data_IF_007433697064
#
_entry.id   IF_007433697064
#
_cell.length_a   1.000
_cell.length_b   1.000
_cell.length_c   1.000
_cell.angle_alpha   90.00
_cell.angle_beta   90.00
_cell.angle_gamma   90.00
#
_symmetry.space_group_name_H-M   'P 1'
#
loop_
_entity.id
_entity.type
_entity.pdbx_description
1 polymer ?
#
# COMPACT_ATOMS: atom_id res chain seq x y z
N UNK A 1 35.52 -7.38 -1.01
CA UNK A 1 36.44 -6.87 -0.35
C UNK A 1 36.55 -5.54 -0.80
N UNK A 2 36.28 -4.54 -0.25
CA UNK A 2 36.36 -3.35 -0.27
C UNK A 2 37.51 -2.59 -1.00
N UNK A 3 36.90 -1.67 -2.09
CA UNK A 3 37.74 -1.03 -3.09
C UNK A 3 39.14 -0.08 -1.84
N UNK A 4 40.31 -0.04 -2.78
CA UNK A 4 41.01 1.17 -1.84
C UNK A 4 40.30 2.50 -1.63
N UNK A 5 39.79 2.85 -3.06
CA UNK A 5 38.89 4.22 -2.52
C UNK A 5 37.78 4.33 -1.94
N UNK A 6 37.35 2.93 -1.20
CA UNK A 6 35.88 2.83 -0.61
C UNK A 6 36.46 3.25 0.77
N UNK A 7 37.75 2.59 0.84
CA UNK A 7 38.88 2.68 2.34
C UNK A 7 39.46 4.19 2.61
N UNK A 8 39.56 4.61 1.71
CA UNK A 8 39.94 6.71 1.51
C UNK A 8 38.95 7.22 1.86
N UNK A 9 37.68 7.42 0.97
CA UNK A 9 36.71 7.59 1.47
C UNK A 9 36.40 7.87 3.15
N UNK A 10 36.42 6.54 3.20
CA UNK A 10 36.12 5.79 4.99
C UNK A 10 36.41 7.14 5.73
N UNK A 11 38.09 6.42 5.72
CA UNK A 11 39.02 7.63 6.43
C UNK A 11 38.67 9.05 6.52
N UNK A 12 38.51 9.87 4.77
CA UNK A 12 38.46 10.84 5.02
C UNK A 12 36.87 11.34 6.12
N UNK A 13 36.13 10.72 5.71
CA UNK A 13 34.83 10.72 6.53
C UNK A 13 34.93 10.42 7.72
N UNK A 14 35.74 9.31 8.65
CA UNK A 14 35.73 9.63 10.28
C UNK A 14 36.80 11.05 10.78
N UNK A 15 37.47 11.57 10.13
CA UNK A 15 38.69 12.64 10.11
C UNK A 15 37.58 14.14 9.75
N UNK A 16 36.46 13.70 9.57
CA UNK A 16 35.43 15.07 9.11
C UNK A 16 34.03 14.83 10.22
N UNK A 17 33.43 15.48 11.26
CA UNK A 17 32.52 15.23 11.65
C UNK A 17 30.99 15.85 11.07
N UNK A 18 31.22 15.07 10.22
CA UNK A 18 29.88 14.81 9.29
C UNK A 18 28.14 14.98 9.71
N UNK A 19 27.46 16.01 9.93
CA UNK A 19 25.56 16.11 10.50
C UNK A 19 24.93 16.52 9.60
N UNK A 20 23.52 16.01 9.88
CA UNK A 20 22.31 16.86 9.10
C UNK A 20 22.01 17.91 10.04
N UNK A 21 22.03 18.66 9.48
CA UNK A 21 21.11 20.02 9.89
C UNK A 21 19.79 19.35 9.63
N UNK A 22 18.98 19.52 10.43
CA UNK A 22 17.20 19.63 10.16
C UNK A 22 16.97 20.86 10.35
N UNK A 23 15.91 21.23 9.62
CA UNK A 23 15.27 22.20 9.14
C UNK A 23 13.55 21.87 9.01
N UNK A 24 12.58 23.22 8.58
CA UNK A 24 11.29 22.88 8.45
C UNK A 24 11.46 22.19 7.26
N UNK A 25 11.73 22.54 6.00
CA UNK A 25 11.61 21.45 4.10
C UNK A 25 12.36 20.14 5.00
N UNK A 26 12.98 19.61 5.56
CA UNK A 26 13.89 18.39 5.77
C UNK A 26 14.98 18.48 6.43
N UNK A 27 16.24 17.81 5.36
CA UNK A 27 17.28 18.11 6.45
C UNK A 27 18.70 18.21 5.21
N UNK A 28 19.42 18.39 5.83
CA UNK A 28 20.74 18.76 4.68
C UNK A 28 22.22 18.38 4.99
N UNK A 29 23.29 17.82 4.37
CA UNK A 29 24.37 17.48 4.80
C UNK A 29 25.09 18.25 5.35
N UNK A 30 25.95 18.45 6.06
CA UNK A 30 26.90 19.76 6.95
C UNK A 30 28.07 18.93 7.34
N UNK A 31 29.49 19.82 7.82
CA UNK A 31 30.27 19.17 8.65
C UNK A 31 30.04 20.13 9.77
N UNK A 32 30.48 19.73 11.27
CA UNK A 32 30.62 20.54 11.99
C UNK A 32 31.71 21.00 12.40
N UNK A 33 32.28 22.33 12.46
CA UNK A 33 33.42 22.73 12.65
C UNK A 33 33.75 22.80 14.22
N UNK A 34 35.13 22.44 14.16
CA UNK A 34 35.31 22.44 16.12
C UNK A 34 35.41 23.80 16.58
N UNK A 35 35.11 24.54 17.40
CA UNK A 35 35.04 26.07 17.87
C UNK A 35 35.39 26.03 19.20
N UNK A 36 36.24 26.75 19.53
CA UNK A 36 37.06 26.73 21.17
C UNK A 36 36.23 27.68 22.20
N UNK A 37 36.23 26.57 23.15
CA UNK A 37 35.19 26.59 24.60
C UNK A 37 35.38 28.23 24.62
N UNK A 38 33.95 28.53 24.81
CA UNK A 38 33.65 30.09 24.84
C UNK A 38 33.23 30.94 24.00
N UNK A 39 33.40 30.57 22.64
CA UNK A 39 33.52 31.76 21.60
C UNK A 39 31.97 31.42 21.16
N UNK A 40 30.92 30.60 21.05
CA UNK A 40 29.34 30.41 21.03
C UNK A 40 28.56 30.89 22.09
N UNK A 41 27.16 31.20 22.17
CA UNK A 41 26.63 30.82 22.59
C UNK A 41 26.22 29.87 23.26
N UNK A 42 25.89 29.61 24.90
CA UNK A 42 25.64 28.26 25.08
C UNK A 42 24.65 27.54 24.09
N UNK A 43 24.86 26.16 23.92
CA UNK A 43 23.65 25.44 22.72
C UNK A 43 23.89 25.78 21.62
N UNK A 44 24.66 26.69 21.03
CA UNK A 44 25.00 26.60 19.54
C UNK A 44 25.95 26.26 19.10
N UNK A 45 26.19 25.53 17.40
CA UNK A 45 27.33 24.97 17.35
C UNK A 45 27.68 25.83 16.01
N UNK A 46 28.78 25.43 15.19
CA UNK A 46 29.40 25.71 13.96
C UNK A 46 29.00 24.89 12.97
N UNK A 47 28.56 25.03 11.62
CA UNK A 47 28.18 24.42 10.56
C UNK A 47 28.85 25.04 9.32
N UNK A 48 29.49 24.16 8.70
CA UNK A 48 29.18 23.98 7.38
C UNK A 48 28.47 23.53 6.70
N UNK A 49 27.14 24.47 5.43
CA UNK A 49 26.78 23.27 4.30
C UNK A 49 27.40 22.43 3.89
N UNK A 50 27.13 21.40 3.60
CA UNK A 50 27.77 20.66 2.09
C UNK A 50 27.30 21.06 0.85
N UNK A 51 26.45 21.68 0.42
CA UNK A 51 25.27 22.35 -0.73
C UNK A 51 26.12 23.26 -1.45
N UNK A 52 26.68 24.17 -0.32
CA UNK A 52 26.48 25.51 -0.70
C UNK A 52 28.03 26.19 -0.10
N UNK A 53 28.90 24.96 0.89
CA UNK A 53 29.93 26.04 2.01
C UNK A 53 29.42 27.23 2.53
N UNK A 54 28.00 27.09 2.81
CA UNK A 54 27.78 28.40 3.70
C UNK A 54 28.02 27.91 4.72
N UNK A 55 28.48 29.06 6.10
CA UNK A 55 28.29 28.53 7.26
C UNK A 55 27.70 29.51 8.35
N UNK A 56 27.20 28.35 8.91
CA UNK A 56 26.07 28.82 9.70
C UNK A 56 26.38 28.68 11.30
N UNK A 57 25.69 29.10 12.61
CA UNK A 57 25.59 29.36 13.66
C UNK A 57 24.07 28.71 13.64
N UNK A 58 23.74 27.53 14.21
CA UNK A 58 22.92 27.00 14.64
C UNK A 58 22.49 26.20 15.79
N UNK A 59 21.11 25.86 16.51
CA UNK A 59 21.19 25.16 17.35
C UNK A 59 21.77 23.94 17.64
N UNK A 60 22.35 23.20 18.82
CA UNK A 60 22.47 22.04 18.93
C UNK A 60 21.45 20.98 18.35
N UNK A 61 20.29 21.45 19.15
CA UNK A 61 19.39 20.69 19.08
C UNK A 61 19.04 20.29 17.55
N UNK A 62 19.04 20.99 16.94
CA UNK A 62 18.90 21.11 15.11
C UNK A 62 19.83 20.32 14.15
N UNK A 63 20.76 19.38 14.97
CA UNK A 63 22.07 19.05 14.34
C UNK A 63 22.40 17.10 14.44
N UNK A 64 22.40 16.57 13.94
CA UNK A 64 22.02 15.17 14.21
C UNK A 64 23.04 14.41 13.34
N UNK A 65 23.47 12.93 13.74
CA UNK A 65 24.72 12.63 13.49
C UNK A 65 24.52 11.85 12.36
N UNK A 66 25.17 12.31 10.95
CA UNK A 66 25.27 11.63 9.64
C UNK A 66 25.71 10.20 9.97
N UNK A 67 25.43 9.02 9.09
CA UNK A 67 26.08 7.79 9.26
C UNK A 67 27.08 8.14 8.01
N UNK A 68 28.40 6.91 7.92
CA UNK A 68 29.15 6.77 6.81
C UNK A 68 28.73 6.97 5.42
N UNK A 69 29.36 7.04 4.14
CA UNK A 69 28.89 6.24 2.79
C UNK A 69 28.50 4.84 2.44
N UNK A 70 29.13 4.03 3.66
CA UNK A 70 28.84 3.00 3.79
C UNK A 70 27.48 2.31 4.30
N UNK A 71 26.32 3.25 4.71
CA UNK A 71 25.58 3.17 5.54
C UNK A 71 24.45 3.33 3.95
N UNK A 72 24.79 3.83 2.95
CA UNK A 72 23.82 4.17 2.03
C UNK A 72 23.08 3.43 1.83
N UNK A 73 21.67 3.29 1.34
CA UNK A 73 20.79 2.16 1.06
C UNK A 73 21.16 1.25 1.79
N UNK A 74 21.14 1.35 2.90
CA UNK A 74 20.92 -0.06 3.47
C UNK A 74 20.01 -0.70 3.66
N UNK A 75 19.78 -2.15 3.39
CA UNK A 75 18.69 -3.18 3.56
C UNK A 75 18.16 -3.32 4.68
N UNK A 76 18.28 -3.23 5.77
CA UNK A 76 17.42 -2.96 7.18
C UNK A 76 18.01 -1.88 8.04
N UNK A 77 16.79 -0.76 7.70
CA UNK A 77 17.29 0.72 8.87
C UNK A 77 17.97 0.29 10.31
N UNK A 78 17.67 -0.44 10.47
CA UNK A 78 17.98 -1.19 12.26
C UNK A 78 19.51 -1.19 12.25
N UNK A 79 20.18 -1.24 11.12
CA UNK A 79 21.62 -1.55 10.91
C UNK A 79 22.75 -0.15 11.03
N UNK A 80 21.87 1.30 10.59
CA UNK A 80 22.62 2.15 10.81
C UNK A 80 23.24 2.46 12.27
N UNK A 81 24.38 2.98 11.87
CA UNK A 81 25.24 3.35 13.04
C UNK A 81 24.89 4.48 14.24
N UNK A 82 24.28 5.39 13.30
CA UNK A 82 23.48 6.36 13.77
C UNK A 82 21.60 6.47 13.94
N UNK A 83 20.80 5.84 14.24
CA UNK A 83 19.40 5.67 14.24
C UNK A 83 18.69 6.87 14.84
N UNK A 84 18.55 8.12 13.30
CA UNK A 84 18.15 9.31 13.65
C UNK A 84 16.81 9.47 12.14
N UNK A 85 16.08 10.19 12.50
CA UNK A 85 14.80 10.77 11.65
C UNK A 85 15.74 11.04 10.16
N UNK A 86 16.62 11.65 10.43
CA UNK A 86 17.47 12.41 8.66
C UNK A 86 18.14 11.13 8.47
N UNK A 87 18.68 10.16 9.14
CA UNK A 87 19.35 9.20 8.63
C UNK A 87 18.41 7.99 7.74
N UNK A 88 17.36 7.70 8.50
CA UNK A 88 16.29 6.76 7.87
C UNK A 88 15.66 7.75 6.88
N UNK A 89 15.44 9.07 6.85
CA UNK A 89 14.74 9.17 5.53
C UNK A 89 15.80 9.86 4.33
N UNK A 90 17.17 9.28 5.00
CA UNK A 90 18.20 10.29 3.67
C UNK A 90 18.07 8.44 2.75
N UNK A 91 18.39 7.32 3.79
CA UNK A 91 18.45 6.05 3.11
C UNK A 91 16.79 5.76 2.42
N UNK A 92 15.63 5.93 3.31
CA UNK A 92 14.71 5.63 2.36
C UNK A 92 14.33 6.42 1.15
N UNK A 93 15.26 7.59 1.09
CA UNK A 93 15.00 8.36 -0.47
C UNK A 93 16.34 7.85 -1.26
N UNK A 94 17.14 7.81 -1.36
CA UNK A 94 17.74 6.55 -1.44
C UNK A 94 17.55 5.41 -2.18
N UNK A 95 17.20 4.79 -1.50
CA UNK A 95 16.43 3.33 -1.97
C UNK A 95 15.58 3.88 -2.89
N UNK A 96 14.55 4.55 -2.46
CA UNK A 96 13.55 4.93 -3.48
C UNK A 96 13.91 5.48 -4.71
N UNK A 97 14.89 6.08 -5.12
CA UNK A 97 15.01 6.67 -6.06
C UNK A 97 15.91 6.12 -6.71
N UNK A 98 16.34 4.65 -6.37
CA UNK A 98 17.18 3.48 -6.93
C UNK A 98 16.33 2.54 -7.40
N UNK A 99 14.65 2.71 -7.40
CA UNK A 99 13.79 1.60 -7.15
C UNK A 99 13.41 0.37 -6.69
N UNK A 100 14.14 0.86 -5.05
CA UNK A 100 14.23 -0.08 -4.38
C UNK A 100 13.36 0.15 -2.94
N UNK A 101 11.81 -0.45 -3.02
CA UNK A 101 10.94 0.40 -2.51
C UNK A 101 10.54 -0.50 -0.98
N UNK A 102 11.35 -1.71 -0.64
CA UNK A 102 11.27 -2.01 0.59
C UNK A 102 12.40 -2.16 1.55
N UNK A 103 12.46 -1.97 2.53
CA UNK A 103 13.51 -1.84 3.51
C UNK A 103 13.27 -2.27 4.68
N UNK A 104 14.07 -3.58 5.26
CA UNK A 104 13.82 -4.20 6.81
C UNK A 104 13.39 -2.54 7.69
N UNK A 105 13.46 -2.85 8.95
CA UNK A 105 13.35 -1.68 10.45
C UNK A 105 13.43 -2.60 11.37
N UNK A 106 14.21 -3.75 11.68
CA UNK A 106 14.75 -4.85 12.13
C UNK A 106 13.47 -6.05 11.96
N UNK A 107 12.58 -6.16 13.17
CA UNK A 107 11.49 -7.09 13.11
C UNK A 107 10.23 -6.88 11.41
N UNK A 108 10.17 -5.25 11.67
CA UNK A 108 8.84 -4.98 10.92
C UNK A 108 9.64 -4.44 9.19
N UNK A 109 8.91 -4.11 8.57
CA UNK A 109 8.97 -3.56 7.11
C UNK A 109 8.38 -2.42 6.70
N UNK A 110 9.39 -1.93 5.90
CA UNK A 110 8.71 -0.13 5.69
C UNK A 110 8.75 -0.36 4.08
N UNK A 111 7.51 -0.37 3.32
CA UNK A 111 7.28 -0.27 1.73
C UNK A 111 6.76 0.95 1.31
N UNK A 112 7.64 1.43 0.23
CA UNK A 112 7.86 3.30 0.10
C UNK A 112 6.35 2.50 -1.36
N UNK A 113 5.52 3.30 -1.45
CA UNK A 113 4.32 2.78 -2.95
C UNK A 113 4.96 3.49 -3.99
N UNK A 114 5.10 2.94 -4.61
CA UNK A 114 5.91 3.56 -6.45
C UNK A 114 4.89 4.49 -6.87
N UNK A 115 3.58 4.62 -6.62
CA UNK A 115 2.95 5.07 -7.59
C UNK A 115 2.33 5.02 -9.08
N UNK A 116 3.54 3.87 -9.47
CA UNK A 116 3.46 3.03 -10.10
C UNK A 116 3.12 1.50 -10.44
N UNK A 117 2.79 0.69 -11.32
CA UNK A 117 2.33 -0.80 -10.70
C UNK A 117 3.93 -1.14 -11.09
N UNK A 118 4.80 -1.95 -10.14
CA UNK A 118 6.23 -2.48 -10.59
C UNK A 118 6.13 -3.86 -10.87
N UNK A 119 6.87 -3.67 -11.69
CA UNK A 119 7.28 -5.58 -12.41
C UNK A 119 7.73 -6.38 -11.64
N UNK A 120 8.47 -6.09 -10.22
CA UNK A 120 8.94 -7.19 -8.93
C UNK A 120 7.74 -8.23 -9.07
N UNK A 121 6.56 -7.93 -9.00
CA UNK A 121 5.17 -8.85 -8.56
C UNK A 121 5.38 -10.02 -9.32
N UNK A 122 5.54 -11.00 -9.42
CA UNK A 122 5.96 -12.12 -10.63
C UNK A 122 6.20 -13.14 -9.75
N UNK A 123 5.39 -14.54 -10.40
CA UNK A 123 5.92 -15.94 -10.14
C UNK A 123 7.14 -16.41 -9.98
N UNK A 124 8.05 -15.69 -11.07
CA UNK A 124 9.29 -16.40 -11.03
C UNK A 124 9.45 -15.52 -9.89
N UNK A 125 9.40 -14.52 -9.36
CA UNK A 125 10.36 -13.75 -8.17
C UNK A 125 9.43 -14.53 -7.17
N UNK A 126 8.35 -14.61 -7.03
CA UNK A 126 8.07 -15.66 -5.43
C UNK A 126 8.65 -16.70 -5.67
N UNK A 127 9.12 -17.96 -6.66
CA UNK A 127 10.14 -18.92 -6.48
C UNK A 127 11.07 -18.35 -5.90
N UNK A 128 12.01 -17.53 -6.22
CA UNK A 128 13.10 -17.41 -5.67
C UNK A 128 13.00 -17.13 -3.96
N UNK A 129 11.92 -16.43 -3.39
CA UNK A 129 12.09 -16.39 -2.19
C UNK A 129 11.49 -17.79 -1.09
N UNK A 130 11.14 -18.69 -2.23
CA UNK A 130 10.87 -19.58 -1.20
C UNK A 130 11.34 -20.78 -0.77
N UNK A 131 11.35 -20.88 0.95
CA UNK A 131 12.24 -21.25 1.56
C UNK A 131 13.92 -20.75 2.08
N UNK A 132 13.88 -19.61 1.23
CA UNK A 132 14.83 -19.00 1.80
C UNK A 132 14.87 -18.43 3.37
N UNK A 133 15.74 -18.03 4.07
CA UNK A 133 15.59 -17.43 5.12
C UNK A 133 15.62 -15.70 4.47
N UNK A 134 14.94 -14.48 5.68
CA UNK A 134 15.74 -13.47 5.37
C UNK A 134 16.37 -12.87 5.60
N UNK A 135 17.53 -13.16 6.13
CA UNK A 135 19.00 -12.92 6.13
C UNK A 135 19.31 -13.38 4.60
N UNK A 136 19.10 -14.14 3.80
CA UNK A 136 19.57 -14.39 2.88
C UNK A 136 18.69 -13.83 1.54
N UNK A 137 18.11 -13.19 2.02
CA UNK A 137 17.01 -12.07 0.71
C UNK A 137 17.05 -10.81 0.63
N UNK A 138 16.92 -10.31 -0.07
CA UNK A 138 16.86 -8.81 -0.49
C UNK A 138 15.37 -8.53 0.64
N UNK A 139 15.25 -7.41 0.96
CA UNK A 139 13.87 -6.49 1.37
C UNK A 139 12.63 -6.63 0.42
N UNK A 140 11.98 -7.42 0.50
CA UNK A 140 10.73 -8.03 0.25
C UNK A 140 9.51 -7.89 0.76
N UNK A 141 8.37 -7.76 0.37
CA UNK A 141 7.14 -8.79 0.94
C UNK A 141 6.98 -10.03 1.32
N UNK A 142 7.43 -10.66 0.21
CA UNK A 142 7.38 -11.97 0.08
C UNK A 142 8.54 -12.82 0.61
N UNK A 143 9.81 -12.07 1.40
CA UNK A 143 10.49 -12.64 2.42
C UNK A 143 9.82 -12.73 3.63
N UNK A 144 8.90 -11.35 3.82
CA UNK A 144 7.84 -11.15 5.52
C UNK A 144 7.15 -12.50 4.81
N UNK A 145 6.15 -12.36 3.90
CA UNK A 145 5.35 -13.85 3.69
C UNK A 145 5.81 -15.34 4.21
N UNK A 146 7.22 -15.08 3.56
CA UNK A 146 7.81 -16.54 3.98
C UNK A 146 8.26 -16.92 5.24
N UNK A 147 8.47 -16.04 5.99
CA UNK A 147 9.46 -15.48 7.25
C UNK A 147 7.72 -16.18 8.03
N UNK A 148 6.53 -15.81 8.18
CA UNK A 148 5.64 -15.94 8.60
C UNK A 148 4.99 -17.01 8.52
N UNK A 149 5.10 -17.57 7.15
CA UNK A 149 5.10 -19.08 6.67
C UNK A 149 5.79 -20.30 7.08
N UNK A 150 6.38 -19.91 7.53
CA UNK A 150 8.15 -20.47 7.73
C UNK A 150 7.84 -21.08 9.32
N UNK A 151 7.51 -19.78 10.23
CA UNK A 151 7.00 -19.91 11.47
C UNK A 151 6.35 -20.45 12.29
N UNK A 152 5.02 -20.43 11.36
CA UNK A 152 3.74 -20.83 11.50
C UNK A 152 3.64 -22.67 11.31
N UNK A 153 4.72 -23.26 10.55
CA UNK A 153 4.91 -24.48 10.01
C UNK A 153 5.79 -24.90 11.13
N UNK A 154 6.68 -24.28 12.05
CA UNK A 154 7.77 -24.47 12.59
C UNK A 154 7.40 -24.87 14.41
N UNK A 155 6.50 -23.23 14.86
CA UNK A 155 6.25 -23.02 16.07
C UNK A 155 4.88 -24.01 16.00
N UNK A 156 3.83 -24.24 15.07
CA UNK A 156 2.71 -24.51 15.04
C UNK A 156 1.90 -23.75 15.41
N UNK A 157 1.83 -22.17 16.02
CA UNK A 157 1.45 -21.46 15.74
C UNK A 157 0.97 -20.29 14.54
N UNK A 158 -0.46 -19.89 15.14
CA UNK A 158 -0.77 -19.28 14.53
C UNK A 158 -0.03 -17.12 14.34
N UNK A 159 -0.14 -16.63 12.48
CA UNK A 159 0.61 -15.69 12.56
C UNK A 159 -0.47 -14.66 11.89
N UNK A 160 0.27 -13.41 12.43
CA UNK A 160 -0.50 -12.44 11.82
C UNK A 160 0.36 -11.54 11.03
N UNK A 161 0.00 -11.11 9.85
CA UNK A 161 0.71 -9.93 9.20
C UNK A 161 -0.61 -8.53 8.95
N UNK A 162 0.36 -7.61 9.84
CA UNK A 162 -0.53 -6.21 9.96
C UNK A 162 0.26 -5.11 9.17
N UNK A 163 -0.90 -4.58 8.21
CA UNK A 163 0.04 -3.49 7.55
C UNK A 163 -0.53 -2.39 7.82
N UNK A 164 -0.10 -1.66 8.14
CA UNK A 164 -0.20 -0.27 8.51
C UNK A 164 0.23 0.91 7.32
N UNK A 165 -0.36 1.74 7.64
CA UNK A 165 -0.23 3.41 7.12
C UNK A 165 -1.71 4.23 6.45
N UNK A 166 -1.26 5.25 5.90
CA UNK A 166 -2.16 6.50 5.83
C UNK A 166 -3.07 5.95 4.13
N UNK A 167 -4.04 6.47 3.93
CA UNK A 167 -5.14 6.01 3.07
C UNK A 167 -3.90 6.24 1.81
N UNK A 168 -3.98 5.60 0.73
CA UNK A 168 -3.79 5.14 -0.83
C UNK A 168 -1.78 4.77 -0.28
N UNK A 169 -1.76 4.51 1.10
CA UNK A 169 -0.58 4.00 1.26
C UNK A 169 0.19 2.07 0.36
N UNK A 170 -0.99 2.03 0.10
CA UNK A 170 -1.00 0.75 -0.54
C UNK A 170 -1.09 -0.73 -0.09
N UNK A 171 -1.62 -1.11 1.45
CA UNK A 171 -2.08 -1.63 1.92
C UNK A 171 -2.84 -2.78 1.18
N UNK A 172 -4.31 -2.55 0.64
CA UNK A 172 -5.06 -3.09 0.10
C UNK A 172 -4.27 -4.31 -1.22
N UNK A 173 -2.85 -3.37 -1.75
CA UNK A 173 -2.17 -4.51 -3.40
C UNK A 173 -1.23 -5.17 -2.37
N UNK A 174 -0.43 -4.75 -1.16
CA UNK A 174 0.45 -5.55 -0.48
C UNK A 174 0.19 -6.76 0.29
N UNK A 175 -1.41 -6.33 0.52
CA UNK A 175 -2.28 -7.89 1.31
C UNK A 175 -2.76 -8.71 0.05
N UNK A 176 -2.59 -8.30 -0.88
CA UNK A 176 -3.18 -9.10 -2.27
C UNK A 176 -1.81 -9.71 -2.53
N UNK A 177 -0.41 -9.33 -2.83
CA UNK A 177 0.56 -10.16 -3.28
C UNK A 177 1.06 -11.24 -2.21
N UNK A 178 0.55 -10.46 -0.89
CA UNK A 178 1.09 -11.65 0.66
C UNK A 178 0.20 -13.09 0.28
N UNK A 179 -1.08 -12.48 0.06
CA UNK A 179 -1.81 -13.83 -0.42
C UNK A 179 -1.51 -14.31 -1.50
N UNK A 180 -1.38 -13.78 -2.42
CA UNK A 180 -0.82 -14.61 -4.09
C UNK A 180 -0.04 -15.66 -3.81
N UNK A 181 1.21 -14.82 -2.89
CA UNK A 181 2.38 -15.41 -2.70
C UNK A 181 2.73 -16.02 -1.53
N UNK A 182 1.86 -16.54 -0.62
CA UNK A 182 1.12 -18.06 0.29
C UNK A 182 0.35 -18.82 -0.48
N UNK A 183 -0.35 -18.56 -0.98
CA UNK A 183 -1.54 -19.84 -1.69
C UNK A 183 -0.71 -20.22 -3.09
N UNK A 184 0.27 -19.25 -3.42
CA UNK A 184 1.41 -20.41 -5.02
C UNK A 184 2.50 -21.23 -4.48
N UNK A 185 2.55 -20.67 -3.22
CA UNK A 185 3.84 -21.14 -2.34
C UNK A 185 3.84 -22.41 -1.51
N UNK A 186 2.79 -22.49 -0.88
CA UNK A 186 2.09 -23.67 -0.17
C UNK A 186 1.25 -24.44 -1.11
N UNK A 187 0.83 -23.81 -2.12
CA UNK A 187 0.09 -24.78 -2.79
C UNK A 187 -1.29 -24.85 -1.84
N UNK A 188 -2.06 -25.55 -2.84
CA UNK A 188 -3.75 -25.82 -2.39
C UNK A 188 -4.07 -27.23 -3.07
N UNK A 189 -4.87 -28.18 -2.28
CA UNK A 189 -6.12 -29.37 -2.88
C UNK A 189 -6.64 -28.46 -4.12
N UNK A 190 -7.14 -27.61 -4.08
CA UNK A 190 -8.01 -26.73 -4.68
C UNK A 190 -7.77 -25.99 -5.90
N UNK A 191 -7.06 -27.00 -6.72
CA UNK A 191 -6.53 -25.74 -8.35
C UNK A 191 -7.75 -24.44 -8.58
N UNK A 192 -9.14 -23.89 -8.21
CA UNK A 192 -10.05 -23.38 -8.17
C UNK A 192 -9.24 -22.10 -7.63
N UNK A 193 -8.66 -22.09 -6.23
CA UNK A 193 -8.12 -21.29 -4.93
C UNK A 193 -7.50 -19.98 -5.49
N UNK A 194 -6.97 -19.77 -6.45
CA UNK A 194 -6.49 -18.77 -6.86
C UNK A 194 -7.65 -17.38 -8.10
N UNK A 195 -8.53 -18.62 -8.23
CA UNK A 195 -8.91 -17.60 -9.32
C UNK A 195 -10.44 -17.58 -8.73
N UNK A 196 -11.02 -18.26 -7.55
CA UNK A 196 -11.80 -17.36 -6.88
C UNK A 196 -11.31 -16.56 -5.64
N UNK A 197 -10.42 -16.65 -5.27
CA UNK A 197 -9.53 -15.59 -4.74
C UNK A 197 -9.68 -14.23 -5.46
N UNK A 198 -9.05 -13.79 -6.53
CA UNK A 198 -9.13 -12.86 -7.14
C UNK A 198 -10.87 -12.62 -7.98
N UNK A 199 -11.59 -13.12 -7.59
CA UNK A 199 -12.76 -13.27 -7.90
C UNK A 199 -13.74 -12.36 -6.55
N UNK A 200 -13.52 -13.32 -5.37
CA UNK A 200 -13.40 -12.27 -3.96
C UNK A 200 -12.80 -10.72 -3.85
N UNK A 201 -11.88 -10.41 -4.33
CA UNK A 201 -11.15 -8.85 -4.75
C UNK A 201 -12.25 -8.30 -5.12
N UNK A 202 -12.39 -8.82 -6.56
CA UNK A 202 -13.29 -8.20 -7.61
C UNK A 202 -14.35 -7.79 -6.89
N UNK A 203 -15.32 -8.11 -6.54
CA UNK A 203 -16.36 -8.05 -5.19
C UNK A 203 -15.98 -7.38 -4.64
N UNK A 204 -15.28 -7.28 -3.71
CA UNK A 204 -15.04 -6.03 -2.51
C UNK A 204 -15.18 -5.03 -2.83
N UNK A 205 -13.81 -4.80 -4.03
CA UNK A 205 -13.01 -3.48 -4.50
C UNK A 205 -14.67 -2.84 -4.95
N UNK A 206 -15.54 -3.63 -5.95
CA UNK A 206 -16.56 -3.21 -6.61
C UNK A 206 -17.57 -2.63 -5.60
N UNK A 207 -17.84 -3.02 -4.10
CA UNK A 207 -18.85 -2.91 -3.27
C UNK A 207 -18.04 -1.84 -2.18
N UNK A 208 -17.10 -1.80 -1.91
CA UNK A 208 -16.09 -1.49 -0.71
C UNK A 208 -15.40 -0.22 -1.21
N UNK A 209 -14.87 -0.02 -2.41
CA UNK A 209 -14.34 1.45 -2.98
C UNK A 209 -14.80 1.90 -3.33
N UNK A 210 -13.72 3.28 -3.17
CA UNK A 210 -14.89 4.58 -3.89
C UNK A 210 -13.26 5.33 -4.43
N UNK A 211 -13.67 5.92 -5.24
CA UNK A 211 -12.54 7.15 -5.70
C UNK A 211 -12.50 8.45 -4.77
N UNK A 212 -11.44 8.74 -3.96
CA UNK A 212 -11.55 9.51 -3.30
C UNK A 212 -10.08 10.83 -3.89
N UNK A 213 -9.76 12.10 -3.00
CA UNK A 213 -8.73 12.96 -3.68
C UNK A 213 -7.61 12.00 -3.40
N UNK A 214 -7.45 11.48 -2.73
CA UNK A 214 -5.68 10.82 -2.39
C UNK A 214 -5.45 9.53 -3.24
N UNK A 215 -6.28 8.65 -3.62
CA UNK A 215 -6.86 7.66 -3.79
C UNK A 215 -7.77 7.24 -5.50
N UNK A 216 -7.93 7.07 -6.48
CA UNK A 216 -9.15 6.38 -7.38
C UNK A 216 -9.68 5.64 -7.16
N UNK A 217 -8.68 4.58 -6.18
CA UNK A 217 -9.92 3.02 -6.10
C UNK A 217 -9.12 2.90 -4.56
N UNK A 218 -9.82 3.97 -3.66
CA UNK A 218 -9.38 3.65 -1.95
C UNK A 218 -10.66 3.06 -1.26
N UNK A 219 -9.99 1.69 -0.32
CA UNK A 219 -10.85 1.15 0.07
C UNK A 219 -11.75 1.58 1.58
N UNK A 220 -13.12 1.40 1.41
CA UNK A 220 -13.80 2.22 2.52
C UNK A 220 -13.87 1.15 3.68
N UNK A 221 -13.58 0.47 3.81
CA UNK A 221 -14.22 -0.75 4.88
C UNK A 221 -12.36 -1.00 5.52
N UNK A 222 -12.22 -1.91 6.61
CA UNK A 222 -11.16 -2.93 7.38
C UNK A 222 -11.79 -4.27 6.78
N UNK A 223 -10.67 -5.26 6.43
CA UNK A 223 -11.09 -6.56 5.96
C UNK A 223 -9.89 -7.12 6.71
N UNK A 224 -10.23 -8.70 7.86
CA UNK A 224 -9.45 -9.25 7.57
C UNK A 224 -9.29 -10.69 7.06
N UNK A 225 -8.10 -11.24 6.43
CA UNK A 225 -8.29 -12.71 5.87
C UNK A 225 -7.42 -13.49 6.79
N UNK A 226 -8.36 -14.95 6.69
CA UNK A 226 -7.51 -15.85 7.36
C UNK A 226 -7.14 -16.89 6.22
N UNK A 227 -6.10 -17.42 6.11
CA UNK A 227 -5.38 -18.56 5.11
C UNK A 227 -5.14 -19.76 6.22
N UNK A 228 -6.17 -21.39 6.17
CA UNK A 228 -5.21 -21.66 6.72
C UNK A 228 -5.31 -23.07 6.11
N UNK A 229 -4.32 -23.97 6.95
CA UNK A 229 -3.12 -24.67 6.48
C UNK A 229 -3.23 -26.40 7.34
N UNK A 230 -2.85 -26.90 6.49
CA UNK A 230 -2.84 -28.12 7.12
C UNK A 230 -2.05 -28.48 7.51
N UNK A 231 -1.27 -30.01 7.50
CA UNK A 231 -0.41 -30.50 9.05
C UNK A 231 0.80 -30.72 7.83
N UNK A 232 0.75 -30.79 6.54
CA UNK A 232 1.55 -30.62 5.02
C UNK A 232 1.67 -29.33 4.75
N UNK A 233 1.24 -28.37 5.13
CA UNK A 233 1.45 -27.13 5.07
C UNK A 233 0.65 -26.44 3.64
N UNK A 234 -0.53 -27.47 2.79
CA UNK A 234 -0.81 -26.64 1.84
C UNK A 234 -2.36 -25.59 2.15
N UNK A 235 -2.41 -24.91 1.55
CA UNK A 235 -3.74 -24.01 1.71
C UNK A 235 -4.89 -24.62 1.61
N UNK A 236 -5.82 -24.43 2.89
CA UNK A 236 -7.16 -25.80 2.89
C UNK A 236 -8.92 -25.00 2.76
N UNK A 237 -8.48 -23.70 3.36
CA UNK A 237 -9.64 -22.92 3.24
C UNK A 237 -8.76 -21.39 3.80
N UNK A 238 -10.02 -20.23 3.20
CA UNK A 238 -9.64 -19.03 3.37
C UNK A 238 -10.72 -18.33 3.64
N UNK A 239 -10.98 -17.43 4.38
CA UNK A 239 -11.88 -16.56 4.77
C UNK A 239 -12.08 -14.95 4.91
N UNK A 240 -12.94 -13.96 4.35
CA UNK A 240 -12.95 -12.82 4.57
C UNK A 240 -13.81 -12.47 5.63
N UNK A 241 -13.19 -11.45 6.78
CA UNK A 241 -14.33 -11.07 7.34
C UNK A 241 -13.85 -9.33 7.38
N UNK A 242 -14.77 -8.46 7.09
CA UNK A 242 -15.36 -6.82 6.19
C UNK A 242 -16.02 -6.53 8.04
N UNK A 243 -15.58 -5.43 8.22
CA UNK A 243 -15.85 -4.48 9.28
C UNK A 243 -15.44 -2.85 9.06
N UNK A 244 -16.68 -2.03 9.73
CA UNK A 244 -16.32 -0.58 9.41
C UNK A 244 -16.61 -0.13 8.04
N UNK A 245 -17.27 -0.48 7.18
CA UNK A 245 -18.22 -0.08 5.81
C UNK A 245 -18.29 1.41 6.34
N UNK A 246 -18.18 2.50 5.49
CA UNK A 246 -18.34 3.79 5.40
C UNK A 246 -20.04 3.91 4.86
N UNK A 247 -20.89 3.35 5.29
CA UNK A 247 -22.23 3.26 4.76
C UNK A 247 -22.27 4.70 4.56
N UNK A 248 -22.68 5.59 5.08
CA UNK A 248 -22.85 7.03 5.03
C UNK A 248 -22.62 7.39 3.64
N UNK A 249 -21.14 6.99 2.93
CA UNK A 249 -20.49 7.73 1.65
C UNK A 249 -22.19 7.30 0.28
N UNK A 250 -22.92 6.75 0.63
CA UNK A 250 -23.98 6.36 -0.41
C UNK A 250 -24.55 7.69 0.10
N UNK A 251 -24.82 8.34 0.66
CA UNK A 251 -26.13 9.12 1.06
C UNK A 251 -25.47 10.51 0.86
N UNK A 252 -23.97 10.60 1.58
CA UNK A 252 -23.56 11.85 2.04
C UNK A 252 -21.72 11.39 1.86
N UNK A 253 -20.77 12.37 1.37
CA UNK A 253 -19.54 12.51 0.95
C UNK A 253 -18.86 13.35 0.60
N UNK A 254 -17.74 13.25 1.14
CA UNK A 254 -16.57 14.91 0.69
C UNK A 254 -17.17 15.26 -0.64
N UNK A 255 -16.52 16.45 -1.17
CA UNK A 255 -17.04 17.54 -2.25
C UNK A 255 -15.84 16.73 -2.74
N UNK A 256 -15.53 16.53 -4.49
CA UNK A 256 -14.76 16.44 -5.37
C UNK A 256 -14.69 14.65 -4.91
N UNK A 257 -15.31 13.73 -4.20
CA UNK A 257 -15.41 11.94 -3.62
C UNK A 257 -16.65 11.35 -4.68
N UNK A 258 -16.12 10.07 -4.92
CA UNK A 258 -17.41 9.24 -5.38
C UNK A 258 -17.84 8.07 -4.68
N UNK A 259 -19.41 7.76 -4.65
CA UNK A 259 -19.58 6.82 -4.25
C UNK A 259 -19.03 5.36 -4.69
N UNK A 260 -19.63 4.36 -4.23
CA UNK A 260 -19.01 2.99 -4.18
C UNK A 260 -19.02 2.79 -5.58
N UNK A 261 -18.00 2.09 -6.22
CA UNK A 261 -17.63 2.17 -7.64
C UNK A 261 -18.84 0.79 -8.37
N UNK A 262 -19.27 0.35 -7.55
CA UNK A 262 -20.24 -0.74 -7.89
C UNK A 262 -21.77 0.28 -8.74
N UNK A 263 -22.07 1.54 -8.11
CA UNK A 263 -22.66 1.98 -8.59
C UNK A 263 -22.69 2.54 -10.47
N UNK A 264 -21.28 2.96 -10.16
CA UNK A 264 -21.10 3.53 -11.63
C UNK A 264 -20.84 2.07 -12.27
N UNK A 265 -20.44 0.85 -12.13
CA UNK A 265 -20.20 0.09 -13.33
C UNK A 265 -22.07 -0.19 -13.43
N UNK A 266 -22.81 -0.48 -12.21
CA UNK A 266 -23.93 -0.67 -13.12
C UNK A 266 -24.72 0.15 -13.98
N UNK A 267 -24.66 1.87 -13.46
CA UNK A 267 -25.06 2.61 -14.77
C UNK A 267 -24.38 2.39 -16.18
N UNK A 268 -22.77 2.04 -16.02
CA UNK A 268 -22.34 1.68 -17.56
C UNK A 268 -22.36 0.66 -18.04
N UNK A 269 -22.85 -0.36 -17.38
CA UNK A 269 -22.49 -1.91 -18.18
C UNK A 269 -23.25 -2.88 -17.69
N UNK A 270 -25.07 -2.13 -17.43
CA UNK A 270 -26.32 -3.42 -17.48
C UNK A 270 -26.33 -3.20 -19.01
N UNK A 271 -27.06 -4.25 -19.28
CA UNK A 271 -27.62 -4.67 -20.89
C UNK A 271 -28.86 -4.05 -20.89
N UNK A 272 -29.75 -3.82 -21.90
CA UNK A 272 -31.22 -3.07 -22.30
C UNK A 272 -32.25 -3.80 -21.44
N UNK A 273 -32.06 -5.17 -21.29
CA UNK A 273 -33.06 -5.89 -20.37
C UNK A 273 -32.94 -5.22 -19.06
N UNK A 274 -32.16 -5.66 -18.53
CA UNK A 274 -31.74 -5.35 -17.09
C UNK A 274 -32.12 -3.63 -16.77
N UNK A 275 -31.12 -2.88 -17.74
CA UNK A 275 -31.70 -1.61 -17.69
C UNK A 275 -33.27 -1.05 -17.79
N UNK A 276 -34.09 -1.25 -18.51
CA UNK A 276 -35.35 -1.33 -18.35
C UNK A 276 -36.18 -1.86 -17.03
N UNK A 277 -35.53 -2.99 -16.37
CA UNK A 277 -36.33 -4.16 -15.54
C UNK A 277 -35.41 -2.54 -14.09
N UNK A 278 -34.40 -2.16 -13.88
CA UNK A 278 -34.09 -1.27 -13.31
C UNK A 278 -34.24 0.01 -13.29
N UNK A 279 -35.32 0.43 -14.31
CA UNK A 279 -35.79 2.13 -14.69
C UNK A 279 -34.40 2.71 -14.92
N UNK A 280 -33.56 2.13 -15.09
CA UNK A 280 -32.39 3.45 -15.44
C UNK A 280 -32.46 3.79 -16.75
N UNK A 281 -33.37 4.05 -17.33
CA UNK A 281 -33.70 4.32 -19.03
C UNK A 281 -32.77 6.05 -19.21
N UNK A 282 -33.39 6.77 -18.09
CA UNK A 282 -33.55 7.91 -18.00
C UNK A 282 -32.50 8.47 -16.29
N UNK A 283 -31.83 8.89 -16.43
CA UNK A 283 -31.00 9.32 -14.92
C UNK A 283 -31.42 10.74 -14.48
N UNK A 284 -32.01 10.92 -13.21
CA UNK A 284 -32.94 12.31 -12.61
C UNK A 284 -31.14 13.44 -12.64
N UNK A 285 -31.83 14.49 -13.34
CA UNK A 285 -30.81 15.97 -13.26
C UNK A 285 -30.24 16.15 -12.49
N UNK A 286 -31.17 15.90 -10.97
CA UNK A 286 -30.82 15.94 -9.33
C UNK A 286 -30.89 14.63 -8.50
N UNK A 287 -29.66 13.97 -8.57
CA UNK A 287 -30.14 12.54 -7.44
C UNK A 287 -29.37 13.26 -5.88
N UNK A 288 -30.26 13.58 -4.95
CA UNK A 288 -29.98 13.80 -3.59
C UNK A 288 -29.21 13.25 -2.75
N UNK A 289 -28.73 12.10 -3.42
CA UNK A 289 -27.47 11.11 -3.07
C UNK A 289 -25.78 11.37 -3.84
N UNK A 290 -26.12 12.18 -4.78
CA UNK A 290 -25.34 12.72 -5.72
C UNK A 290 -24.97 11.33 -6.78
N UNK A 291 -25.45 10.37 -6.65
CA UNK A 291 -25.13 9.35 -7.81
C UNK A 291 -25.67 9.49 -9.20
N UNK A 292 -24.61 9.94 -9.84
CA UNK A 292 -24.81 10.26 -11.43
C UNK A 292 -24.08 9.26 -12.15
N UNK A 293 -24.44 9.32 -13.26
CA UNK A 293 -23.77 8.53 -14.43
C UNK A 293 -22.32 9.32 -14.67
N UNK A 294 -21.24 8.38 -15.11
CA UNK A 294 -19.67 9.35 -15.14
C UNK A 294 -19.72 9.99 -16.41
N UNK A 295 -19.25 10.89 -16.10
CA UNK A 295 -19.29 12.53 -17.60
C UNK A 295 -18.44 11.58 -18.86
N UNK A 296 -17.19 11.21 -18.47
CA UNK A 296 -16.29 11.24 -19.48
C UNK A 296 -16.42 9.58 -20.46
N UNK A 297 -16.35 9.74 -21.44
CA UNK A 297 -16.14 8.31 -22.12
C UNK A 297 -15.32 6.97 -21.46
N UNK A 298 -14.34 7.45 -21.55
CA UNK A 298 -13.22 6.72 -20.90
C UNK A 298 -13.91 5.78 -19.96
N UNK A 299 -13.96 6.80 -18.76
CA UNK A 299 -14.47 6.40 -17.55
C UNK A 299 -15.69 5.35 -17.75
N UNK A 300 -16.77 5.80 -18.47
CA UNK A 300 -17.84 5.28 -18.95
C UNK A 300 -17.05 3.11 -19.40
N UNK A 301 -16.45 3.15 -20.44
CA UNK A 301 -16.31 2.07 -20.87
C UNK A 301 -15.15 1.43 -19.89
N UNK A 302 -14.54 1.77 -19.02
CA UNK A 302 -13.85 1.65 -17.85
C UNK A 302 -14.26 0.60 -16.91
N UNK A 303 -15.97 1.13 -16.49
CA UNK A 303 -16.80 0.99 -15.60
C UNK A 303 -17.97 -0.30 -15.66
N UNK A 304 -17.63 0.32 -17.27
CA UNK A 304 -18.85 -1.17 -18.05
C UNK A 304 -17.47 -2.58 -18.28
N UNK A 305 -16.33 -2.59 -18.49
CA UNK A 305 -15.42 -3.37 -18.36
C UNK A 305 -15.28 -3.89 -17.05
N UNK A 306 -15.32 -3.31 -16.18
CA UNK A 306 -15.02 -3.78 -14.44
C UNK A 306 -16.81 -4.01 -13.95
N UNK A 307 -17.59 -3.44 -14.44
CA UNK A 307 -19.26 -4.46 -14.71
C UNK A 307 -19.15 -5.94 -15.39
N UNK A 308 -18.80 -5.91 -16.42
CA UNK A 308 -18.59 -7.47 -16.61
C UNK A 308 -17.77 -8.66 -16.31
N UNK A 309 -16.21 -7.72 -15.46
CA UNK A 309 -15.64 -8.26 -14.84
C UNK A 309 -16.32 -8.98 -13.43
N UNK A 310 -17.26 -8.01 -13.01
CA UNK A 310 -18.10 -8.12 -11.57
C UNK A 310 -18.64 -9.33 -11.97
N UNK A 311 -19.20 -9.47 -13.09
CA UNK A 311 -20.41 -10.92 -13.07
C UNK A 311 -19.98 -11.89 -13.01
N UNK A 312 -18.48 -12.16 -13.93
CA UNK A 312 -17.79 -12.84 -14.23
C UNK A 312 -16.89 -13.29 -12.93
N UNK A 313 -16.98 -12.76 -11.81
CA UNK A 313 -16.40 -12.62 -10.28
C UNK A 313 -17.67 -13.79 -9.43
N UNK A 314 -18.69 -12.62 -9.34
CA UNK A 314 -19.74 -13.36 -8.76
C UNK A 314 -19.87 -14.85 -9.40
N UNK A 315 -19.88 -15.54 -11.01
CA UNK A 315 -20.38 -16.60 -11.08
C UNK A 315 -19.27 -17.52 -10.89
N UNK A 316 -18.30 -17.09 -10.88
CA UNK A 316 -16.92 -18.19 -10.14
C UNK A 316 -16.68 -18.34 -8.67
N UNK A 317 -17.86 -17.10 -7.81
CA UNK A 317 -17.89 -17.40 -6.75
C UNK A 317 -19.08 -18.47 -6.08
N UNK A 318 -19.86 -18.88 -7.63
CA UNK A 318 -21.55 -19.57 -7.66
C UNK A 318 -22.56 -18.87 -6.82
N UNK A 319 -22.73 -17.51 -6.96
CA UNK A 319 -23.87 -16.66 -7.05
C UNK A 319 -24.56 -16.92 -8.46
N UNK A 320 -25.56 -17.24 -8.05
CA UNK A 320 -26.56 -17.57 -9.15
C UNK A 320 -27.09 -16.36 -9.76
N UNK A 321 -27.44 -16.23 -10.99
CA UNK A 321 -28.31 -15.49 -11.65
C UNK A 321 -29.42 -15.03 -11.06
N UNK A 322 -30.38 -15.14 -10.35
CA UNK A 322 -31.13 -14.80 -9.54
C UNK A 322 -30.62 -13.89 -8.35
N UNK A 323 -29.41 -14.46 -7.84
CA UNK A 323 -29.25 -13.84 -6.73
C UNK A 323 -28.44 -12.38 -7.21
N UNK A 324 -27.68 -12.42 -8.25
CA UNK A 324 -27.59 -11.27 -8.97
C UNK A 324 -28.00 -10.16 -9.27
N UNK A 325 -29.33 -10.72 -9.74
CA UNK A 325 -30.12 -9.93 -10.30
C UNK A 325 -31.19 -9.43 -8.99
N UNK A 326 -31.00 -9.91 -7.92
CA UNK A 326 -31.53 -9.48 -6.47
C UNK A 326 -30.25 -8.34 -6.18
N UNK A 327 -29.22 -8.49 -6.41
CA UNK A 327 -28.22 -7.40 -6.07
C UNK A 327 -28.36 -6.26 -6.91
N UNK A 328 -28.40 -6.42 -8.21
CA UNK A 328 -28.84 -5.31 -8.61
C UNK A 328 -30.33 -4.49 -8.80
N UNK A 329 -31.22 -4.64 -8.35
CA UNK A 329 -32.37 -4.38 -7.69
C UNK A 329 -32.68 -3.57 -6.86
N UNK A 330 -31.71 -4.58 -5.96
CA UNK A 330 -31.29 -3.65 -4.33
C UNK A 330 -30.48 -2.22 -4.72
N UNK A 331 -29.12 -1.94 -5.44
CA UNK A 331 -28.26 -1.17 -6.40
C UNK A 331 -29.70 0.03 -7.11
N UNK A 332 -30.55 -0.27 -7.54
CA UNK A 332 -31.90 0.56 -8.27
C UNK A 332 -32.38 0.77 -7.21
N UNK A 333 -32.84 0.21 -6.08
CA UNK A 333 -33.62 0.79 -5.44
C UNK A 333 -33.03 1.81 -4.35
N UNK A 334 -32.18 1.67 -4.01
CA UNK A 334 -30.83 2.69 -3.96
C UNK A 334 -30.52 3.87 -4.58
N UNK A 335 -30.74 3.79 -5.47
CA UNK A 335 -30.05 5.17 -7.03
C UNK A 335 -31.67 5.91 -6.78
N UNK A 336 -32.89 5.30 -7.08
CA UNK A 336 -33.96 5.57 -7.03
C UNK A 336 -34.40 6.34 -5.87
N UNK A 337 -34.36 6.02 -4.52
CA UNK A 337 -34.90 7.06 -3.49
C UNK A 337 -33.85 8.23 -3.63
N UNK A 338 -32.68 8.23 -4.17
CA UNK A 338 -31.70 9.36 -4.31
C UNK A 338 -32.54 9.96 -5.43
N UNK A 339 -33.03 9.80 -6.36
CA UNK A 339 -33.72 10.34 -7.53
C UNK A 339 -34.88 10.94 -6.96
N UNK A 340 -35.75 10.39 -6.14
CA UNK A 340 -36.91 11.15 -5.17
C UNK A 340 -36.78 12.06 -4.49
N UNK A 341 -35.19 12.06 -3.82
CA UNK A 341 -34.87 13.19 -3.12
C UNK A 341 -35.42 12.91 -1.93
N UNK A 342 -35.77 11.50 -1.22
CA UNK A 342 -36.15 11.31 -0.02
C UNK A 342 -34.59 11.26 0.73
N UNK A 343 -34.88 12.16 1.62
CA UNK A 343 -34.06 12.27 2.86
C UNK A 343 -34.35 11.72 3.93
N UNK A 344 -33.09 11.26 4.62
CA UNK A 344 -33.44 11.24 6.18
C UNK A 344 -34.63 12.03 6.85
#
# INVERSE_FOLDING_TARGET
VKTEEQLKAEKAWYETEKVWLVHKDGFSLATLLKTEAGTLPEGKVKIRLESDGSLLEVDEDDVEKANPPLFDRVEDLASLQYLNESSVMHSLRQRYGSNLLHSHAGPNMVVINPISAPSMYSEKVMQMFKGCRKEDTAPHIYSLAQAAYRSLLTTRQDQSIVLLGKSGSGKTTNCQHIIQYLVTIAGSTNKSFSKKWQAVYSVLEAFGNASTALNGNASRFSHIVSLDFDQAGLVTSASVQTMLLEKMRVTRRPEGESTFNVFYYLMAGVDSALRTELHLNHFADNNAFGIMPQNKAEDKQRASQQFSKLQVALKVLGISADEQRALWLVLGAIYHLGAAGATK
#
